data_IF_285587085733
#
_entry.id   IF_285587085733
#
_cell.length_a   1.000
_cell.length_b   1.000
_cell.length_c   1.000
_cell.angle_alpha   90.00
_cell.angle_beta   90.00
_cell.angle_gamma   90.00
#
_symmetry.space_group_name_H-M   'P 1'
#
loop_
_entity.id
_entity.type
_entity.pdbx_description
1 polymer ?
#
# COMPACT_ATOMS: atom_id res chain seq x y z
N UNK A 1 19.63 -11.76 17.48
CA UNK A 1 18.77 -10.67 16.77
C UNK A 1 17.65 -10.87 16.28
N UNK A 2 16.56 -9.83 16.79
CA UNK A 2 15.44 -9.50 16.43
C UNK A 2 15.43 -8.85 14.88
N UNK A 3 14.45 -9.69 14.14
CA UNK A 3 14.42 -9.68 12.87
C UNK A 3 13.04 -8.13 13.18
N UNK A 4 13.38 -7.26 11.76
CA UNK A 4 11.92 -6.56 11.88
C UNK A 4 11.70 -6.27 10.26
N UNK A 5 10.46 -6.97 9.76
CA UNK A 5 10.00 -6.43 8.55
C UNK A 5 9.00 -5.36 8.11
N UNK A 6 9.09 -4.68 7.17
CA UNK A 6 8.44 -3.74 6.75
C UNK A 6 7.89 -3.44 5.23
N UNK A 7 6.74 -2.76 5.29
CA UNK A 7 6.28 -2.33 3.92
C UNK A 7 4.99 -1.40 3.82
N UNK A 8 5.56 -0.56 2.97
CA UNK A 8 4.93 0.71 2.87
C UNK A 8 3.77 0.26 1.38
N UNK A 9 2.83 0.30 1.12
CA UNK A 9 1.52 0.41 0.47
C UNK A 9 1.13 1.58 -0.08
N UNK A 10 0.32 1.62 -1.59
CA UNK A 10 -0.33 2.96 -1.24
C UNK A 10 -0.82 2.95 -3.02
N UNK A 11 -2.35 3.16 -2.76
CA UNK A 11 -3.20 2.46 -3.76
C UNK A 11 -3.66 3.93 -4.63
N UNK A 12 -2.21 4.20 -5.57
CA UNK A 12 -2.20 5.53 -6.32
C UNK A 12 -0.67 5.72 -6.16
N UNK A 13 0.08 6.47 -7.29
CA UNK A 13 1.30 7.19 -6.73
C UNK A 13 0.74 8.99 -7.10
N UNK A 14 0.64 9.59 -5.90
CA UNK A 14 -0.23 9.25 -4.93
C UNK A 14 -1.05 8.77 -4.72
N UNK A 15 -1.08 8.28 -3.41
CA UNK A 15 -2.71 7.75 -3.04
C UNK A 15 -2.97 7.52 -1.58
N UNK A 16 -3.87 6.74 -1.28
CA UNK A 16 -4.51 6.58 0.24
C UNK A 16 -2.85 5.14 0.37
N UNK A 17 -2.30 5.35 1.67
CA UNK A 17 -1.18 4.79 1.73
C UNK A 17 -1.51 4.07 3.39
N UNK A 18 -0.32 3.10 3.53
CA UNK A 18 -0.77 2.25 4.58
C UNK A 18 1.23 1.89 4.99
N UNK A 19 1.20 1.76 6.30
CA UNK A 19 2.61 1.22 6.70
C UNK A 19 1.88 -0.84 7.06
N UNK A 20 2.57 -1.50 7.54
CA UNK A 20 2.91 -2.95 7.58
C UNK A 20 4.23 -2.86 8.02
N UNK A 21 4.08 -3.40 9.53
CA UNK A 21 5.29 -3.74 10.21
C UNK A 21 5.62 -5.52 11.18
N UNK A 22 5.98 -6.00 11.22
CA UNK A 22 6.40 -7.61 11.80
C UNK A 22 7.65 -7.48 12.36
N UNK A 23 7.49 -7.60 13.60
CA UNK A 23 9.07 -7.81 14.34
C UNK A 23 8.88 -9.44 15.17
N UNK A 24 10.12 -10.35 14.88
CA UNK A 24 10.16 -11.43 15.25
C UNK A 24 11.10 -11.59 15.93
N UNK A 25 11.35 -12.09 16.96
CA UNK A 25 12.01 -12.28 18.39
C UNK A 25 13.29 -13.44 17.47
N UNK A 26 14.57 -13.81 18.52
CA UNK A 26 15.47 -14.59 18.27
C UNK A 26 15.25 -16.36 17.86
N UNK A 27 14.03 -16.11 18.83
CA UNK A 27 13.17 -17.72 18.49
C UNK A 27 12.42 -18.14 17.54
N UNK A 28 12.55 -16.68 16.58
CA UNK A 28 11.84 -17.52 15.58
C UNK A 28 10.15 -16.79 15.56
N UNK A 29 9.83 -16.68 16.97
CA UNK A 29 8.39 -16.01 16.82
C UNK A 29 7.78 -14.61 16.56
N UNK A 30 6.93 -14.60 15.96
CA UNK A 30 6.39 -13.07 15.84
C UNK A 30 5.83 -12.41 16.89
N UNK A 31 6.69 -11.39 17.64
CA UNK A 31 6.06 -10.48 19.11
C UNK A 31 5.22 -9.15 18.91
N UNK A 32 5.56 -8.65 17.59
CA UNK A 32 4.48 -7.87 16.88
C UNK A 32 3.81 -8.18 15.33
N UNK A 33 3.08 -7.58 15.32
CA UNK A 33 2.22 -6.92 13.89
C UNK A 33 1.54 -6.02 14.04
N UNK A 34 1.71 -4.56 13.02
CA UNK A 34 1.47 -3.47 13.67
C UNK A 34 1.15 -3.21 11.75
N UNK A 35 0.30 -2.10 11.98
CA UNK A 35 -0.67 -1.61 10.46
C UNK A 35 -0.59 -0.30 10.77
N UNK A 36 -0.18 0.50 10.31
CA UNK A 36 -0.79 1.90 10.44
C UNK A 36 -1.22 3.26 8.81
N UNK A 37 -2.22 3.74 9.23
CA UNK A 37 -2.68 4.28 7.95
C UNK A 37 -1.83 5.54 8.17
N UNK A 38 -1.53 6.17 6.63
CA UNK A 38 -0.06 7.06 6.50
C UNK A 38 -1.03 8.40 5.53
N UNK A 39 -2.57 8.56 5.42
CA UNK A 39 -2.85 9.37 4.27
C UNK A 39 -2.67 9.07 3.40
N UNK A 40 -2.40 10.05 2.42
CA UNK A 40 -2.16 10.32 1.26
C UNK A 40 -0.50 10.26 0.88
N UNK A 41 0.17 9.31 0.08
CA UNK A 41 1.46 9.49 -0.18
C UNK A 41 1.57 8.36 -1.16
N UNK A 42 3.30 8.53 -1.84
CA UNK A 42 3.36 8.10 -2.82
C UNK A 42 4.15 6.71 -2.60
N UNK A 43 4.45 5.53 -3.12
CA UNK A 43 4.86 4.53 -2.86
C UNK A 43 5.96 4.40 -2.34
N UNK A 44 6.92 5.33 -2.70
CA UNK A 44 8.44 5.40 -2.15
C UNK A 44 8.29 6.15 -0.59
N UNK A 45 7.46 7.00 -0.28
CA UNK A 45 6.89 7.79 0.72
C UNK A 45 6.44 6.71 1.69
N UNK A 46 5.07 5.77 1.27
CA UNK A 46 5.13 4.99 2.26
C UNK A 46 5.93 3.89 2.68
N UNK A 47 6.61 3.34 1.55
CA UNK A 47 8.23 2.60 2.11
C UNK A 47 8.78 3.27 3.35
N UNK A 48 9.39 4.11 2.91
CA UNK A 48 10.32 5.17 4.42
C UNK A 48 9.34 5.15 5.65
N UNK A 49 7.89 5.43 5.64
CA UNK A 49 7.60 5.72 6.79
C UNK A 49 7.30 4.55 7.31
N UNK A 50 6.92 3.68 6.46
CA UNK A 50 6.74 1.83 7.11
C UNK A 50 8.23 1.51 8.16
N UNK A 51 9.36 1.82 7.19
CA UNK A 51 10.99 2.01 8.11
C UNK A 51 10.80 2.11 8.83
N UNK A 52 10.53 3.87 9.21
CA UNK A 52 10.56 4.65 10.22
C UNK A 52 9.45 3.99 10.99
N UNK A 53 8.51 3.61 11.05
CA UNK A 53 7.50 2.97 12.12
C UNK A 53 8.21 1.95 12.62
N UNK A 54 8.63 0.92 11.75
CA UNK A 54 9.23 -0.63 12.03
C UNK A 54 10.61 0.39 13.14
N UNK A 55 11.16 0.88 13.13
CA UNK A 55 12.61 1.86 13.90
C UNK A 55 11.82 2.07 15.14
N UNK A 56 10.96 2.77 14.96
CA UNK A 56 10.12 3.62 16.18
C UNK A 56 9.61 2.41 17.38
N UNK A 57 9.24 1.48 16.51
CA UNK A 57 8.27 0.20 17.46
C UNK A 57 9.07 -0.70 17.77
N UNK A 58 10.41 -0.64 17.24
CA UNK A 58 11.72 -2.30 17.77
C UNK A 58 11.82 -0.92 19.34
N UNK A 59 12.25 0.24 18.84
CA UNK A 59 12.82 1.07 20.16
C UNK A 59 11.98 0.89 21.28
N UNK A 60 11.09 0.91 20.94
CA UNK A 60 9.64 1.22 22.19
C UNK A 60 9.36 -0.12 22.72
N UNK A 61 10.02 -1.72 22.38
CA UNK A 61 10.39 -2.63 22.67
C UNK A 61 11.55 -2.75 23.25
N UNK A 62 12.26 -1.75 23.32
CA UNK A 62 13.62 -1.88 24.27
C UNK A 62 14.78 -2.98 23.05
N UNK A 63 14.54 -3.33 22.16
CA UNK A 63 15.36 -3.85 20.87
C UNK A 63 16.66 -2.92 20.61
N UNK A 64 17.60 -3.64 20.88
CA UNK A 64 19.15 -2.50 20.68
C UNK A 64 19.92 -3.22 19.36
N UNK A 65 19.47 -4.15 19.01
CA UNK A 65 20.35 -5.27 18.41
C UNK A 65 18.70 -5.88 16.97
N UNK A 66 18.93 -5.25 15.23
CA UNK A 66 17.55 -5.11 14.61
C UNK A 66 18.40 -5.88 13.12
N UNK A 67 17.99 -6.62 12.84
CA UNK A 67 17.81 -6.97 11.04
C UNK A 67 16.39 -6.66 10.30
N UNK A 68 16.93 -5.54 9.73
CA UNK A 68 15.77 -5.07 8.83
C UNK A 68 15.47 -5.73 7.89
N UNK A 69 13.92 -5.90 7.32
CA UNK A 69 14.25 -6.57 5.50
C UNK A 69 12.86 -5.88 5.29
N UNK A 70 12.66 -5.74 4.06
CA UNK A 70 11.90 -5.11 3.13
C UNK A 70 12.21 -5.78 1.95
N UNK A 71 11.45 -5.16 0.65
CA UNK A 71 11.37 -5.81 -0.68
C UNK A 71 11.56 -4.07 -1.34
N UNK A 72 11.15 -3.08 -0.88
CA UNK A 72 11.68 -1.93 -1.56
C UNK A 72 13.59 -1.55 -1.58
N UNK A 73 14.11 -1.99 -2.46
CA UNK A 73 15.27 -1.77 -3.23
C UNK A 73 15.69 -0.62 -2.45
N UNK A 74 15.34 0.32 -2.97
CA UNK A 74 15.10 1.88 -3.01
C UNK A 74 15.61 2.43 -1.62
N UNK A 75 14.69 1.76 -0.30
CA UNK A 75 14.71 2.45 0.77
C UNK A 75 15.84 1.72 1.51
N UNK A 76 16.02 0.67 1.21
CA UNK A 76 16.88 -0.17 1.74
C UNK A 76 18.28 0.05 1.35
N UNK A 77 18.46 0.44 -0.01
CA UNK A 77 20.08 1.25 -0.65
C UNK A 77 20.43 2.52 -0.40
N UNK A 78 18.99 3.45 0.21
CA UNK A 78 19.22 5.07 0.53
C UNK A 78 19.66 5.08 1.67
N UNK A 79 19.13 4.16 2.77
CA UNK A 79 19.36 4.10 4.09
C UNK A 79 20.64 3.31 4.78
N UNK A 80 20.77 2.67 3.85
CA UNK A 80 21.84 1.51 4.57
C UNK A 80 23.06 0.90 3.44
N UNK A 81 22.83 1.61 2.48
CA UNK A 81 23.55 1.79 1.25
C UNK A 81 24.33 2.90 0.63
N UNK A 82 24.80 2.98 -0.06
CA UNK A 82 25.62 4.35 -0.99
C UNK A 82 24.49 5.01 -2.10
N UNK A 83 22.96 5.06 -2.00
CA UNK A 83 22.48 5.38 -2.90
C UNK A 83 22.47 6.85 -2.77
N UNK A 84 22.39 7.72 -3.42
CA UNK A 84 21.90 9.28 -3.50
C UNK A 84 20.35 9.18 -3.12
N UNK A 85 20.19 10.40 -2.94
CA UNK A 85 18.66 10.86 -2.59
C UNK A 85 18.65 12.46 -3.45
N UNK A 86 17.71 12.18 -4.48
CA UNK A 86 17.80 13.07 -5.20
C UNK A 86 16.63 13.76 -5.22
N UNK A 87 15.58 13.23 -4.25
CA UNK A 87 14.58 14.29 -4.54
C UNK A 87 13.81 14.82 -2.75
N UNK A 88 14.06 15.93 -2.55
CA UNK A 88 13.52 16.88 -1.37
C UNK A 88 13.06 16.50 -0.03
N UNK A 89 11.97 15.94 -0.88
CA UNK A 89 11.02 15.41 0.14
C UNK A 89 11.55 14.09 1.03
N UNK A 90 12.44 13.19 -0.02
CA UNK A 90 12.70 11.80 0.86
C UNK A 90 13.75 12.01 1.49
N UNK A 91 14.65 13.39 1.46
CA UNK A 91 15.93 13.24 2.28
C UNK A 91 15.48 14.00 3.60
N UNK A 92 13.91 14.30 4.03
CA UNK A 92 13.87 14.79 5.24
C UNK A 92 13.03 13.39 5.68
N UNK A 93 12.60 12.29 5.18
CA UNK A 93 12.61 10.66 6.01
C UNK A 93 13.72 10.42 6.08
N UNK A 94 14.48 10.15 4.78
CA UNK A 94 16.40 9.25 5.39
C UNK A 94 16.56 10.05 6.73
N UNK A 95 16.73 11.75 6.59
CA UNK A 95 17.22 12.37 8.41
C UNK A 95 16.42 11.37 9.17
N UNK A 96 15.28 11.60 9.63
CA UNK A 96 14.48 10.89 10.57
C UNK A 96 14.76 9.25 10.79
N UNK A 97 14.80 8.88 9.34
CA UNK A 97 15.25 7.15 9.79
C UNK A 97 17.01 7.07 10.17
N UNK A 98 17.89 8.08 9.98
CA UNK A 98 18.86 8.07 10.29
C UNK A 98 19.11 8.24 11.92
N UNK A 99 18.54 9.12 11.79
CA UNK A 99 18.42 9.72 13.47
C UNK A 99 17.57 8.06 14.42
N UNK A 100 17.05 7.66 14.33
CA UNK A 100 16.36 6.43 14.82
C UNK A 100 17.50 5.22 14.45
N UNK A 101 18.11 5.02 13.67
CA UNK A 101 19.42 3.93 13.80
C UNK A 101 20.53 4.52 14.58
N UNK A 102 21.07 5.68 15.05
CA UNK A 102 21.84 5.88 15.85
C UNK A 102 21.39 5.12 16.94
N UNK A 103 20.15 5.29 17.61
CA UNK A 103 20.08 4.74 19.37
C UNK A 103 20.01 3.19 19.15
N UNK A 104 20.46 2.30 18.06
CA UNK A 104 20.25 0.88 18.28
C UNK A 104 21.95 0.73 18.06
N UNK A 105 21.92 -0.49 18.89
CA UNK A 105 23.75 -0.71 19.45
C UNK A 105 24.13 -1.47 17.89
N UNK A 106 23.11 -2.18 17.34
CA UNK A 106 23.64 -2.59 15.86
C UNK A 106 22.15 -2.92 15.20
N UNK A 107 22.76 -2.48 14.04
CA UNK A 107 21.29 -2.39 13.00
C UNK A 107 21.93 -3.04 11.76
N UNK A 108 21.43 -3.91 10.84
CA UNK A 108 21.85 -4.27 9.84
C UNK A 108 20.66 -4.46 8.93
N UNK A 109 20.69 -4.23 7.41
CA UNK A 109 19.55 -4.25 6.29
C UNK A 109 19.73 -5.82 5.61
N UNK A 110 18.84 -6.40 4.82
CA UNK A 110 18.77 -6.64 4.04
C UNK A 110 17.57 -6.66 3.16
N UNK A 111 17.79 -6.87 1.72
CA UNK A 111 16.59 -6.69 0.90
C UNK A 111 15.64 -7.94 0.71
N UNK A 112 14.97 -8.55 1.13
CA UNK A 112 14.68 -9.42 0.50
C UNK A 112 13.02 -9.95 -0.75
N UNK A 113 12.88 -11.42 -1.59
CA UNK A 113 12.10 -10.82 -2.59
C UNK A 113 10.54 -10.71 -1.50
N UNK A 114 9.53 -10.10 -2.81
CA UNK A 114 7.97 -9.61 -1.92
C UNK A 114 7.26 -11.16 -1.50
N UNK A 115 7.65 -12.08 -2.09
CA UNK A 115 6.88 -13.61 -1.68
C UNK A 115 7.54 -13.69 -0.02
N UNK A 116 8.43 -13.37 0.55
CA UNK A 116 8.95 -13.43 1.59
C UNK A 116 8.50 -12.24 2.65
N UNK A 117 7.50 -11.30 2.24
CA UNK A 117 7.73 -9.94 2.61
C UNK A 117 5.67 -10.02 2.71
N UNK A 118 5.04 -10.77 2.41
CA UNK A 118 4.02 -11.00 2.44
C UNK A 118 2.78 -10.42 3.85
N UNK A 119 3.45 -10.78 4.70
CA UNK A 119 3.09 -10.60 6.37
C UNK A 119 2.86 -9.02 6.20
N UNK A 120 4.36 -8.43 5.70
CA UNK A 120 4.39 -6.25 6.10
C UNK A 120 3.46 -5.97 4.76
N UNK A 121 3.03 -6.69 3.77
CA UNK A 121 2.17 -6.23 2.55
C UNK A 121 1.00 -6.47 3.50
N UNK A 122 0.60 -7.49 3.32
CA UNK A 122 -0.97 -8.04 3.99
C UNK A 122 -1.23 -6.87 4.59
N UNK A 123 -0.13 -6.48 6.02
CA UNK A 123 -0.47 -5.73 6.85
C UNK A 123 -0.48 -4.03 6.47
N UNK A 124 -0.08 -3.68 5.11
CA UNK A 124 0.43 -2.38 5.01
C UNK A 124 -1.12 -2.07 3.85
N UNK A 125 -1.21 -2.91 3.45
CA UNK A 125 -2.31 -2.87 2.62
C UNK A 125 -3.79 -3.12 3.28
N UNK A 126 -4.02 -3.71 4.75
CA UNK A 126 -4.81 -3.49 5.69
C UNK A 126 -5.42 -2.35 6.22
N UNK A 127 -4.02 -2.05 6.19
CA UNK A 127 -3.81 0.12 7.03
C UNK A 127 -4.56 1.00 6.02
N UNK A 128 -5.25 0.94 4.70
CA UNK A 128 -6.24 1.30 3.70
C UNK A 128 -6.98 1.57 3.92
N UNK A 129 -7.94 2.32 4.67
CA UNK A 129 -9.09 2.39 4.99
C UNK A 129 -10.04 2.97 4.23
N UNK A 130 -9.06 4.28 3.09
CA UNK A 130 -9.92 4.79 2.28
C UNK A 130 -9.79 4.17 0.73
N UNK A 131 -10.83 3.97 -0.23
CA UNK A 131 -10.40 3.94 -0.92
C UNK A 131 -9.75 5.35 -2.15
N UNK A 132 -9.27 5.02 -3.46
CA UNK A 132 -7.91 5.69 -3.45
C UNK A 132 -8.95 6.67 -4.41
N UNK A 133 -8.48 8.01 -4.58
CA UNK A 133 -8.55 9.18 -4.17
C UNK A 133 -9.43 8.77 -6.51
N UNK A 134 -10.60 9.49 -6.51
CA UNK A 134 -11.27 9.19 -7.94
C UNK A 134 -11.49 7.74 -7.97
N UNK A 135 -12.36 6.87 -6.97
CA UNK A 135 -12.63 5.53 -6.84
C UNK A 135 -14.41 6.13 -6.75
N UNK A 136 -15.52 5.02 -7.87
CA UNK A 136 -16.75 5.10 -7.76
C UNK A 136 -17.02 4.54 -6.57
N UNK A 137 -18.02 4.56 -5.64
CA UNK A 137 -18.31 3.32 -4.89
C UNK A 137 -19.41 2.44 -5.74
N UNK A 138 -19.34 1.02 -5.27
CA UNK A 138 -19.88 -0.29 -5.89
C UNK A 138 -21.41 -0.08 -5.02
N UNK A 139 -21.58 0.20 -4.38
CA UNK A 139 -23.10 0.47 -3.50
C UNK A 139 -23.90 1.90 -4.41
N UNK A 140 -23.17 2.37 -4.87
CA UNK A 140 -23.70 3.39 -5.99
C UNK A 140 -24.26 2.92 -7.62
N UNK A 141 -23.74 1.47 -7.49
CA UNK A 141 -24.24 0.85 -9.21
C UNK A 141 -25.26 0.06 -8.77
N UNK A 142 -26.11 0.53 -10.04
CA UNK A 142 -27.69 -0.51 -9.97
C UNK A 142 -27.70 -1.45 -11.30
N UNK A 143 -27.08 -2.43 -11.23
CA UNK A 143 -26.88 -3.15 -12.06
C UNK A 143 -27.89 -3.75 -13.09
N UNK A 144 -28.50 -3.34 -14.43
CA UNK A 144 -29.82 -3.64 -14.84
C UNK A 144 -29.31 -4.68 -15.95
N UNK A 145 -28.31 -5.28 -16.06
CA UNK A 145 -27.62 -6.48 -17.22
C UNK A 145 -26.58 -7.00 -16.31
N UNK A 146 -26.21 -8.25 -17.03
CA UNK A 146 -24.84 -8.79 -16.42
C UNK A 146 -23.45 -8.18 -16.78
N UNK A 147 -23.57 -6.64 -18.44
CA UNK A 147 -22.36 -5.68 -18.35
C UNK A 147 -23.08 -4.52 -18.77
N UNK A 148 -24.13 -4.49 -18.11
CA UNK A 148 -24.44 -2.76 -18.10
C UNK A 148 -24.81 -2.23 -16.38
N UNK A 149 -24.65 -1.59 -16.32
CA UNK A 149 -24.87 -0.59 -15.15
C UNK A 149 -25.07 0.71 -14.96
N UNK A 150 -25.96 1.44 -14.26
CA UNK A 150 -25.99 2.87 -14.09
C UNK A 150 -25.51 3.08 -12.77
N UNK A 151 -24.46 4.18 -12.89
CA UNK A 151 -23.82 5.01 -11.76
C UNK A 151 -24.43 6.23 -11.72
N UNK A 152 -25.05 6.11 -10.19
CA UNK A 152 -25.78 7.23 -9.37
C UNK A 152 -24.54 8.05 -8.74
N UNK A 153 -23.74 9.14 -10.15
CA UNK A 153 -23.03 10.13 -9.46
C UNK A 153 -23.67 11.48 -9.32
N UNK A 154 -22.83 12.50 -9.90
CA UNK A 154 -23.61 13.89 -9.73
C UNK A 154 -24.94 14.00 -10.63
N UNK A 155 -24.90 12.94 -11.62
CA UNK A 155 -25.89 12.82 -12.71
C UNK A 155 -26.18 10.86 -13.21
N UNK A 156 -26.70 10.55 -13.22
CA UNK A 156 -26.83 8.83 -13.85
C UNK A 156 -25.82 8.88 -14.85
N UNK A 157 -25.18 7.84 -15.00
CA UNK A 157 -23.98 7.24 -15.94
C UNK A 157 -24.52 5.61 -16.59
N UNK A 158 -24.58 5.34 -17.96
CA UNK A 158 -24.66 4.21 -18.52
C UNK A 158 -23.38 3.81 -18.63
N UNK A 159 -22.71 2.58 -17.82
CA UNK A 159 -21.37 2.02 -17.98
C UNK A 159 -21.52 0.67 -18.27
N UNK A 160 -21.27 0.14 -19.36
CA UNK A 160 -21.16 -1.00 -20.63
C UNK A 160 -20.00 -1.69 -20.14
N UNK A 161 -19.61 -2.53 -19.44
CA UNK A 161 -18.40 -3.24 -18.90
C UNK A 161 -18.53 -4.13 -20.22
N UNK A 162 -19.17 -4.84 -21.37
CA UNK A 162 -18.34 -5.27 -22.22
C UNK A 162 -17.94 -5.29 -23.28
N UNK A 163 -18.59 -3.68 -23.92
CA UNK A 163 -17.94 -2.62 -24.66
C UNK A 163 -17.00 -1.78 -23.94
N UNK A 164 -16.56 -1.79 -22.80
CA UNK A 164 -15.45 -0.68 -21.89
C UNK A 164 -16.20 0.53 -22.26
N UNK A 165 -17.15 0.96 -22.00
CA UNK A 165 -17.76 2.27 -22.50
C UNK A 165 -18.12 2.95 -21.23
N UNK A 166 -18.30 4.35 -21.37
CA UNK A 166 -18.98 4.73 -20.17
C UNK A 166 -19.63 6.45 -20.95
N UNK A 167 -20.93 6.85 -20.40
CA UNK A 167 -21.40 7.95 -20.67
C UNK A 167 -20.85 8.94 -19.88
N UNK A 168 -20.02 8.86 -19.23
CA UNK A 168 -19.56 10.01 -18.03
C UNK A 168 -18.59 10.75 -18.72
N UNK A 169 -18.64 12.22 -18.33
CA UNK A 169 -17.93 13.03 -19.14
C UNK A 169 -16.21 12.82 -18.95
N UNK A 170 -15.38 12.04 -17.96
CA UNK A 170 -14.50 11.92 -17.72
C UNK A 170 -14.21 10.52 -18.82
N UNK A 171 -14.96 9.90 -19.53
CA UNK A 171 -14.77 8.98 -20.13
C UNK A 171 -14.19 9.29 -21.22
N UNK A 172 -12.54 9.81 -21.68
CA UNK A 172 -12.38 10.43 -23.14
C UNK A 172 -12.11 9.34 -23.98
N UNK A 173 -12.04 9.95 -25.17
CA UNK A 173 -11.61 8.90 -26.16
C UNK A 173 -10.09 8.51 -26.13
N UNK A 174 -9.32 9.21 -25.29
CA UNK A 174 -7.70 8.64 -25.23
C UNK A 174 -7.51 7.67 -24.24
N UNK A 175 -7.97 7.83 -23.19
CA UNK A 175 -7.89 7.11 -22.07
C UNK A 175 -9.12 5.38 -21.96
N UNK A 176 -9.77 5.76 -22.27
CA UNK A 176 -11.19 4.26 -22.51
C UNK A 176 -11.40 4.41 -21.28
N UNK A 177 -10.77 4.88 -19.92
CA UNK A 177 -11.49 4.56 -18.66
C UNK A 177 -11.40 6.10 -17.31
N UNK A 178 -12.54 5.03 -17.00
CA UNK A 178 -13.04 6.12 -15.39
C UNK A 178 -13.20 5.48 -14.73
N UNK A 179 -13.82 6.40 -13.44
CA UNK A 179 -14.04 5.61 -12.29
C UNK A 179 -15.12 4.97 -12.29
N UNK A 180 -16.23 5.31 -12.67
CA UNK A 180 -17.48 3.80 -12.89
C UNK A 180 -16.94 2.76 -13.65
N UNK A 181 -16.81 3.13 -14.81
CA UNK A 181 -16.01 1.80 -15.72
C UNK A 181 -15.57 0.71 -14.64
N UNK A 182 -14.20 1.44 -13.76
CA UNK A 182 -13.53 0.45 -13.03
C UNK A 182 -14.78 0.00 -11.89
N UNK A 183 -15.45 0.53 -11.05
CA UNK A 183 -16.56 -0.23 -10.29
C UNK A 183 -16.76 -1.16 -10.68
N UNK A 184 -17.81 -0.67 -11.85
CA UNK A 184 -18.60 -2.09 -12.99
C UNK A 184 -17.46 -2.87 -12.86
N UNK A 185 -16.72 -2.96 -13.24
CA UNK A 185 -15.62 -4.14 -13.09
C UNK A 185 -15.40 -5.17 -11.90
N UNK A 186 -15.55 -4.32 -10.94
CA UNK A 186 -15.18 -5.22 -9.72
C UNK A 186 -15.92 -5.64 -9.13
N UNK A 187 -17.34 -5.14 -9.49
CA UNK A 187 -18.57 -5.75 -9.01
C UNK A 187 -18.78 -7.08 -9.99
N UNK A 188 -18.91 -7.27 -11.02
CA UNK A 188 -19.14 -8.29 -12.04
C UNK A 188 -17.92 -9.40 -11.12
N UNK A 189 -16.24 -9.25 -10.94
CA UNK A 189 -15.32 -9.58 -10.36
C UNK A 189 -16.46 -10.33 -8.95
N UNK A 190 -16.71 -9.49 -8.12
CA UNK A 190 -17.13 -10.48 -6.97
C UNK A 190 -18.04 -10.74 -7.28
N UNK A 191 -19.53 -11.13 -7.91
CA UNK A 191 -20.45 -11.88 -8.45
C UNK A 191 -19.70 -12.73 -9.18
N UNK A 192 -19.03 -13.22 -10.10
CA UNK A 192 -18.69 -14.33 -10.12
C UNK A 192 -17.84 -15.13 -9.22
N UNK A 193 -17.15 -14.55 -8.77
CA UNK A 193 -16.17 -15.12 -7.17
C UNK A 193 -17.30 -15.65 -6.27
N UNK A 194 -18.94 -15.49 -6.07
CA UNK A 194 -19.58 -15.91 -5.29
C UNK A 194 -20.62 -17.02 -6.20
N UNK A 195 -20.36 -16.98 -7.15
CA UNK A 195 -21.16 -18.41 -7.84
C UNK A 195 -19.61 -19.28 -8.07
N UNK A 196 -18.16 -19.40 -8.05
CA UNK A 196 -17.42 -20.32 -8.15
C UNK A 196 -17.48 -21.29 -6.74
N UNK A 197 -18.34 -20.71 -5.89
CA UNK A 197 -17.83 -21.28 -4.68
C UNK A 197 -18.94 -21.91 -3.56
N UNK A 198 -20.33 -21.79 -4.89
CA UNK A 198 -21.91 -22.79 -4.23
C UNK A 198 -21.89 -23.88 -4.86
#
# INVERSE_FOLDING_TARGET
>A
MYKGYFDGASKGNPGPAGAGIVIVNPAGNVILEYSKELGIKTNNEAEYLALIELLQKALELGIKELEVQGDSQLVINQVFGNWNINMPHLYSLYEQATELLEKFDKVKARWIPREKNQLADLLSNKAITKPPPNTFPVEKLEQITDHIFIAHGTEDYAVDVLHRACTCPDFTKRHRECKHLLAAYKAVDASNKIETMG
#
